data_IF_131922147410
#
_entry.id   IF_131922147410
#
_cell.length_a   1.000
_cell.length_b   1.000
_cell.length_c   1.000
_cell.angle_alpha   90.00
_cell.angle_beta   90.00
_cell.angle_gamma   90.00
#
_symmetry.space_group_name_H-M   'P 1'
#
loop_
_entity.id
_entity.type
_entity.pdbx_description
1 polymer ?
#
# COMPACT_ATOMS: atom_id res chain seq x y z
N UNK A 1 6.41 26.79 -5.10
CA UNK A 1 7.12 27.28 -4.35
C UNK A 1 6.30 26.77 -2.63
N UNK A 2 6.22 25.74 -2.45
CA UNK A 2 5.85 25.04 -1.26
C UNK A 2 6.81 25.93 0.00
N UNK A 3 5.90 26.19 0.83
CA UNK A 3 6.60 26.98 2.03
C UNK A 3 7.26 25.58 2.94
N UNK A 4 9.09 25.93 3.11
CA UNK A 4 9.70 25.13 4.14
C UNK A 4 9.24 24.96 4.79
N UNK A 5 7.97 25.19 5.90
CA UNK A 5 8.05 25.94 7.33
C UNK A 5 7.74 24.18 7.56
N UNK A 6 8.51 23.98 8.83
CA UNK A 6 8.09 22.29 9.43
C UNK A 6 7.41 23.03 10.96
N UNK A 7 6.17 21.89 11.44
CA UNK A 7 5.83 22.16 12.43
C UNK A 7 6.24 20.91 13.41
N UNK A 8 6.67 21.04 15.09
CA UNK A 8 6.72 19.79 15.91
C UNK A 8 5.14 19.49 15.94
N UNK A 9 5.23 17.97 15.63
CA UNK A 9 4.02 17.63 15.45
C UNK A 9 3.46 16.38 16.00
N UNK A 10 2.69 15.76 16.41
CA UNK A 10 2.32 14.35 17.04
C UNK A 10 1.27 13.20 15.75
N UNK A 11 1.79 12.26 15.21
CA UNK A 11 0.63 11.42 14.37
C UNK A 11 0.38 10.53 15.99
N UNK A 12 -0.84 10.07 15.89
CA UNK A 12 -1.57 9.60 16.25
C UNK A 12 -2.17 8.25 15.05
N UNK A 13 -3.06 7.07 16.45
CA UNK A 13 -3.89 6.01 15.48
C UNK A 13 -5.39 6.42 15.41
N UNK A 14 -6.40 5.83 14.85
CA UNK A 14 -7.34 5.66 14.89
C UNK A 14 -7.79 5.43 16.15
N UNK A 15 -7.53 4.48 16.89
CA UNK A 15 -8.28 4.08 17.86
C UNK A 15 -8.68 4.55 19.43
N UNK A 16 -9.34 4.56 19.62
CA UNK A 16 -9.95 5.39 21.29
C UNK A 16 -8.83 5.24 22.39
N UNK A 17 -7.74 4.68 22.46
CA UNK A 17 -6.72 4.48 23.15
C UNK A 17 -5.99 5.65 23.04
N UNK A 18 -5.57 6.46 24.59
CA UNK A 18 -4.28 7.26 24.16
C UNK A 18 -3.36 6.85 24.24
N UNK A 19 -2.90 5.40 24.52
CA UNK A 19 -2.00 4.61 24.31
C UNK A 19 -1.76 4.69 22.56
N UNK A 20 -2.46 4.74 21.89
CA UNK A 20 -1.94 4.78 19.83
C UNK A 20 -1.69 5.55 19.93
N UNK A 21 -0.33 5.84 19.77
CA UNK A 21 0.78 7.19 19.00
C UNK A 21 2.13 6.75 18.80
N UNK A 22 1.80 7.21 17.19
CA UNK A 22 2.72 6.52 15.99
C UNK A 22 3.85 7.83 16.65
N UNK A 23 3.85 8.45 16.41
CA UNK A 23 5.13 9.53 16.70
C UNK A 23 4.30 10.52 17.92
N UNK A 24 5.15 10.86 18.89
CA UNK A 24 4.73 11.81 20.00
C UNK A 24 5.60 13.12 19.33
N UNK A 25 6.61 13.34 18.94
CA UNK A 25 7.19 14.35 18.47
C UNK A 25 7.72 14.32 16.77
N UNK A 26 7.54 14.64 15.85
CA UNK A 26 8.04 15.03 14.74
C UNK A 26 8.09 16.06 13.51
N UNK A 27 9.15 16.78 12.80
CA UNK A 27 8.64 17.90 12.48
C UNK A 27 8.32 17.67 10.81
N UNK A 28 7.16 18.00 10.23
CA UNK A 28 6.47 18.02 9.14
C UNK A 28 5.69 19.15 8.76
N UNK A 29 5.33 19.25 7.15
CA UNK A 29 4.84 20.34 7.06
C UNK A 29 3.62 20.30 7.80
N UNK A 30 2.62 21.70 7.49
CA UNK A 30 1.20 21.51 7.82
C UNK A 30 0.62 20.25 6.95
N UNK A 31 -0.33 19.42 7.46
CA UNK A 31 -0.97 18.92 6.48
C UNK A 31 -2.45 19.44 6.56
N UNK A 32 -3.49 18.93 5.87
CA UNK A 32 -4.79 18.61 6.13
C UNK A 32 -5.57 17.50 6.12
N UNK A 33 -6.90 17.60 6.53
CA UNK A 33 -7.91 16.60 6.83
C UNK A 33 -7.75 15.71 4.77
N UNK A 34 -7.57 14.65 4.72
CA UNK A 34 -7.87 14.48 3.31
C UNK A 34 -6.15 13.78 2.56
N UNK A 35 -5.37 14.41 3.43
CA UNK A 35 -3.57 14.71 3.02
C UNK A 35 -3.36 12.64 3.42
N UNK A 36 -2.21 12.31 2.67
CA UNK A 36 -1.84 11.15 2.72
C UNK A 36 -0.54 11.20 3.03
N UNK A 37 0.00 9.99 4.26
CA UNK A 37 0.76 9.82 4.70
C UNK A 37 1.84 8.35 4.72
N UNK A 38 2.70 8.54 3.45
CA UNK A 38 3.65 7.08 3.79
C UNK A 38 4.48 6.72 4.44
N UNK A 39 4.56 5.32 4.37
CA UNK A 39 5.40 4.71 5.44
C UNK A 39 5.99 4.07 4.97
N UNK A 40 7.36 4.00 4.38
CA UNK A 40 8.11 3.03 3.66
C UNK A 40 9.13 1.61 4.78
N UNK A 41 9.38 0.43 3.86
CA UNK A 41 9.37 -0.64 4.46
C UNK A 41 8.81 -0.98 5.89
N UNK A 42 8.03 -1.17 5.31
CA UNK A 42 6.12 -1.72 6.35
C UNK A 42 5.68 -3.32 5.69
N UNK A 43 6.81 -4.09 5.14
CA UNK A 43 6.69 -5.59 4.98
C UNK A 43 6.68 -6.36 5.92
N UNK A 44 7.70 -6.14 7.28
CA UNK A 44 7.83 -7.49 7.82
C UNK A 44 7.30 -6.79 9.58
N UNK A 45 6.65 -7.74 10.13
CA UNK A 45 6.30 -7.56 11.31
C UNK A 45 5.27 -6.50 11.59
N UNK A 46 4.40 -6.26 10.53
CA UNK A 46 3.28 -5.12 10.92
C UNK A 46 2.06 -5.98 10.70
N UNK A 47 1.46 -6.07 9.03
CA UNK A 47 0.01 -7.16 9.05
C UNK A 47 0.10 -8.33 9.68
N UNK A 48 1.13 -8.96 9.70
CA UNK A 48 1.01 -10.22 10.72
C UNK A 48 0.97 -10.44 12.06
N UNK A 49 1.02 -9.20 12.82
CA UNK A 49 0.77 -8.71 13.98
C UNK A 49 -0.62 -8.06 14.42
N UNK A 50 -0.94 -7.45 13.38
CA UNK A 50 -2.13 -6.46 13.35
C UNK A 50 -3.45 -7.25 14.13
N UNK A 51 -4.01 -6.70 15.13
CA UNK A 51 -5.15 -6.41 15.10
C UNK A 51 -6.43 -5.87 15.05
N UNK A 52 -7.49 -5.90 14.76
CA UNK A 52 -8.99 -5.40 14.44
C UNK A 52 -9.33 -4.87 15.83
N UNK A 53 -8.53 -4.38 16.33
CA UNK A 53 -9.18 -3.46 17.96
C UNK A 53 -10.06 -2.31 17.11
N UNK A 54 -11.08 -1.98 18.08
CA UNK A 54 -12.18 -1.31 17.78
C UNK A 54 -12.91 -1.14 16.27
N UNK A 55 -13.11 -2.86 16.02
CA UNK A 55 -13.53 -2.65 14.39
C UNK A 55 -12.85 -2.76 13.22
N UNK A 56 -11.15 -1.50 13.40
CA UNK A 56 -10.80 -1.22 12.46
C UNK A 56 -10.77 -2.25 11.45
N UNK A 57 -10.42 -2.01 10.23
CA UNK A 57 -10.47 -2.86 9.14
C UNK A 57 -8.76 -2.63 8.87
N UNK A 58 -8.05 -3.92 8.46
CA UNK A 58 -6.85 -3.78 7.46
C UNK A 58 -7.00 -3.17 6.45
N UNK A 59 -5.60 -2.61 6.24
CA UNK A 59 -5.48 -1.70 4.86
C UNK A 59 -4.77 -2.96 3.94
N UNK A 60 -5.52 -3.44 2.82
CA UNK A 60 -5.73 -4.31 2.01
C UNK A 60 -4.77 -4.40 1.00
N UNK A 61 -3.47 -4.85 0.95
CA UNK A 61 -2.44 -4.36 0.47
C UNK A 61 -2.34 -4.82 -1.21
N UNK A 62 -1.67 -3.75 -2.22
CA UNK A 62 -1.89 -4.05 -3.29
C UNK A 62 -0.32 -4.68 -3.72
N UNK A 63 -0.37 -5.43 -4.63
CA UNK A 63 0.87 -6.26 -4.92
C UNK A 63 1.28 -5.80 -6.44
N UNK A 64 2.26 -5.42 -6.82
CA UNK A 64 2.45 -5.00 -7.89
C UNK A 64 4.31 -6.02 -8.43
N UNK A 65 4.26 -6.08 -9.77
CA UNK A 65 4.99 -6.82 -9.73
C UNK A 65 6.21 -6.27 -11.33
N UNK A 66 7.12 -5.68 -11.45
CA UNK A 66 8.03 -5.20 -12.81
C UNK A 66 7.26 -6.74 -13.80
N UNK A 67 7.48 -6.05 -15.20
CA UNK A 67 7.17 -7.54 -16.45
C UNK A 67 8.28 -8.18 -16.53
N UNK A 68 9.72 -7.58 -16.01
CA UNK A 68 10.67 -8.54 -16.17
C UNK A 68 10.93 -9.60 -15.44
N UNK A 69 10.50 -9.18 -14.15
CA UNK A 69 10.58 -9.98 -12.68
C UNK A 69 9.47 -10.96 -12.77
N UNK A 70 8.30 -10.78 -13.22
CA UNK A 70 7.32 -11.62 -13.77
C UNK A 70 7.90 -12.70 -14.85
N UNK A 71 8.63 -12.16 -15.78
CA UNK A 71 8.88 -13.29 -16.68
C UNK A 71 9.78 -14.03 -16.12
N UNK A 72 10.77 -13.94 -15.14
CA UNK A 72 11.44 -14.37 -14.71
C UNK A 72 10.71 -15.37 -13.80
N UNK A 73 10.08 -14.84 -13.01
CA UNK A 73 9.63 -15.84 -12.30
C UNK A 73 8.33 -16.91 -12.90
N UNK A 74 7.83 -16.91 -13.41
CA UNK A 74 7.38 -17.83 -14.86
C UNK A 74 7.87 -18.45 -15.22
N UNK A 75 9.24 -18.34 -15.87
CA UNK A 75 10.68 -19.01 -16.31
C UNK A 75 10.94 -20.34 -15.18
N UNK A 76 11.26 -19.65 -14.23
CA UNK A 76 11.41 -20.63 -12.63
C UNK A 76 10.40 -21.63 -12.38
N UNK A 77 9.08 -21.38 -12.05
CA UNK A 77 7.72 -22.33 -12.42
C UNK A 77 7.40 -23.08 -13.24
N UNK A 78 7.86 -22.95 -14.24
CA UNK A 78 7.89 -23.89 -15.13
C UNK A 78 9.13 -25.39 -15.11
N UNK A 79 9.77 -25.11 -14.61
CA UNK A 79 10.80 -26.29 -14.10
C UNK A 79 10.69 -27.06 -13.60
N UNK A 80 9.24 -27.33 -12.69
CA UNK A 80 8.94 -28.49 -11.69
C UNK A 80 7.48 -28.57 -12.01
N UNK A 81 7.19 -30.20 -12.98
CA UNK A 81 5.54 -30.29 -12.77
C UNK A 81 4.91 -29.90 -11.85
N UNK A 82 4.39 -28.93 -10.80
CA UNK A 82 3.49 -29.07 -9.31
C UNK A 82 2.10 -28.44 -10.33
N UNK A 83 1.46 -29.71 -10.58
CA UNK A 83 -0.07 -29.30 -10.09
C UNK A 83 -0.90 -28.03 -9.04
N UNK A 84 -1.02 -26.75 -9.74
CA UNK A 84 -1.46 -25.75 -9.03
C UNK A 84 -3.21 -25.74 -9.35
N UNK A 85 -4.00 -25.86 -8.32
CA UNK A 85 -4.94 -25.32 -8.66
C UNK A 85 -5.21 -23.85 -8.27
N UNK A 86 -5.38 -23.10 -9.52
CA UNK A 86 -5.26 -21.81 -9.63
C UNK A 86 -6.95 -21.55 -9.17
N UNK A 87 -7.28 -20.99 -7.69
CA UNK A 87 -8.72 -20.36 -7.21
C UNK A 87 -9.11 -19.26 -8.50
N UNK A 88 -9.64 -19.49 -9.60
CA UNK A 88 -9.81 -18.64 -10.21
C UNK A 88 -11.40 -17.58 -9.47
N UNK A 89 -11.30 -17.61 -8.18
CA UNK A 89 -12.51 -16.68 -7.59
C UNK A 89 -11.52 -15.64 -6.73
N UNK A 90 -10.45 -15.77 -7.00
CA UNK A 90 -9.89 -14.59 -5.75
C UNK A 90 -9.17 -13.79 -7.66
N UNK A 91 -9.15 -14.57 -9.15
CA UNK A 91 -8.83 -13.39 -9.91
C UNK A 91 -9.84 -12.78 -9.92
N UNK A 92 -9.97 -12.14 -9.99
CA UNK A 92 -11.42 -10.78 -10.27
C UNK A 92 -11.60 -11.06 -11.77
N UNK A 93 -13.10 -11.24 -11.84
CA UNK A 93 -13.72 -11.69 -13.32
C UNK A 93 -13.25 -10.55 -13.97
N UNK A 94 -12.47 -10.30 -14.87
CA UNK A 94 -12.68 -9.50 -15.76
C UNK A 94 -14.09 -9.75 -16.72
N UNK A 95 -14.83 -8.88 -16.91
CA UNK A 95 -16.28 -8.51 -17.56
C UNK A 95 -15.37 -8.82 -19.01
N UNK A 96 -16.29 -9.24 -19.80
CA UNK A 96 -16.05 -9.19 -21.18
C UNK A 96 -15.50 -8.16 -21.84
N UNK A 97 -15.18 -6.77 -21.52
CA UNK A 97 -14.96 -5.90 -22.26
C UNK A 97 -13.39 -5.86 -21.64
N UNK A 98 -12.48 -6.27 -22.55
CA UNK A 98 -11.28 -6.45 -23.04
C UNK A 98 -11.57 -5.45 -24.30
N UNK A 99 -11.70 -4.27 -24.10
CA UNK A 99 -11.23 -2.65 -24.81
C UNK A 99 -10.00 -1.76 -23.44
N UNK A 100 -9.27 -1.55 -24.51
CA UNK A 100 -7.99 -0.99 -23.99
C UNK A 100 -8.89 0.26 -23.42
N UNK A 101 -7.56 1.15 -22.46
CA UNK A 101 -8.01 1.80 -21.85
C UNK A 101 -8.19 1.82 -19.84
N UNK A 102 -7.27 1.18 -19.54
CA UNK A 102 -7.39 1.69 -17.59
C UNK A 102 -6.17 2.82 -18.32
N UNK A 103 -7.25 3.73 -18.26
CA UNK A 103 -7.14 6.00 -17.97
C UNK A 103 -5.53 5.79 -17.91
N UNK A 104 -4.41 5.87 -18.40
CA UNK A 104 -2.90 6.08 -18.58
C UNK A 104 -3.12 7.38 -17.47
N UNK A 105 -3.81 7.90 -16.97
CA UNK A 105 -3.57 9.03 -16.26
C UNK A 105 -3.66 9.03 -14.35
N UNK A 106 -4.17 8.09 -14.37
CA UNK A 106 -4.03 7.45 -12.71
C UNK A 106 -2.59 6.82 -12.20
N UNK A 107 -2.05 6.67 -13.26
CA UNK A 107 -0.63 5.91 -13.27
C UNK A 107 0.36 7.29 -12.77
N UNK A 108 0.48 8.14 -13.47
CA UNK A 108 1.35 8.97 -13.98
C UNK A 108 2.23 9.30 -12.46
N UNK A 109 1.89 9.35 -11.53
CA UNK A 109 2.01 9.60 -9.90
C UNK A 109 2.40 8.89 -8.87
N UNK A 110 1.96 7.53 -9.70
CA UNK A 110 2.49 6.44 -8.89
C UNK A 110 4.39 5.35 -8.94
N UNK A 111 4.48 5.83 -10.28
CA UNK A 111 5.21 5.04 -10.74
C UNK A 111 6.89 4.74 -10.69
N UNK A 112 7.28 5.98 -9.85
CA UNK A 112 8.98 6.28 -10.01
C UNK A 112 9.66 5.82 -8.71
N UNK A 113 8.90 6.14 -7.58
CA UNK A 113 9.29 5.76 -6.15
C UNK A 113 8.56 4.83 -5.72
N UNK A 114 7.75 3.94 -5.74
CA UNK A 114 6.85 3.03 -5.07
C UNK A 114 7.64 1.57 -5.62
N UNK A 115 8.65 1.44 -5.25
CA UNK A 115 9.66 0.44 -5.77
C UNK A 115 9.51 -0.78 -3.81
N UNK A 116 9.42 -0.26 -3.16
CA UNK A 116 9.22 -0.33 -1.81
C UNK A 116 8.12 -0.88 -1.07
N UNK A 117 8.15 -1.13 -0.22
CA UNK A 117 6.90 -1.91 1.10
C UNK A 117 6.63 -1.08 1.75
N UNK A 118 5.38 -0.36 1.10
CA UNK A 118 4.64 1.33 1.58
C UNK A 118 3.78 1.16 2.62
N UNK A 119 3.27 1.53 3.65
CA UNK A 119 1.48 1.66 3.59
C UNK A 119 1.65 3.05 3.59
N UNK A 120 0.28 3.42 2.92
CA UNK A 120 -0.25 4.43 2.51
C UNK A 120 -1.65 4.98 4.02
N UNK A 121 -1.40 5.94 4.38
CA UNK A 121 -2.90 6.21 5.41
C UNK A 121 -2.80 7.87 5.13
N UNK A 122 -4.31 7.96 5.25
CA UNK A 122 -5.05 9.05 5.25
C UNK A 122 -5.20 9.73 6.23
N UNK A 123 -5.08 11.11 6.30
CA UNK A 123 -5.69 11.80 7.44
C UNK A 123 -6.62 12.25 7.34
N UNK A 124 -7.53 12.01 8.97
CA UNK A 124 -8.73 12.18 9.49
C UNK A 124 -8.74 13.04 10.05
#
# INVERSE_FOLDING_TARGET
>A
KESSEKYTSSIWGPTCDGLDCIHKSIEIPKLNIGDWVLWKNMGAYTISAAVQFNGLPFGKPLYFMSKQFWDSVKSAFQTVPRKYVVDTSVMRHNSSDCSNEVEDDMLPWILEDFVEDAAVVTIQ
#
